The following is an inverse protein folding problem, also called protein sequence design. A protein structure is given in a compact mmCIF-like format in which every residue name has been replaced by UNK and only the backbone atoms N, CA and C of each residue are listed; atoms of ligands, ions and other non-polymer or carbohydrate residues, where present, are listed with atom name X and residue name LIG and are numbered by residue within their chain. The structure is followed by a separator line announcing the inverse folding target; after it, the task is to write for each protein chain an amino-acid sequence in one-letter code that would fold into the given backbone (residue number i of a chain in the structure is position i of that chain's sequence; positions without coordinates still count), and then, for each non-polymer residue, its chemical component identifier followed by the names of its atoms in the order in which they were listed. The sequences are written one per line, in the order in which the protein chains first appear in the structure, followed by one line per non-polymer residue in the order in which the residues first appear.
data_IF_741312990986
#
_entry.id   IF_741312990986
#
_cell.length_a   1.000
_cell.length_b   1.000
_cell.length_c   1.000
_cell.angle_alpha   90.00
_cell.angle_beta   90.00
_cell.angle_gamma   90.00
#
_symmetry.space_group_name_H-M   'P 1'
#
loop_
_entity.id
_entity.type
_entity.pdbx_description
1 polymer ?
#
# COMPACT_ATOMS: atom_id res chain seq x y z
N UNK A 1 0.21 21.48 -21.44
CA UNK A 1 0.39 22.15 -20.59
C UNK A 1 -0.44 22.04 -19.60
N UNK A 2 -1.33 22.38 -19.99
CA UNK A 2 -2.33 22.22 -18.53
C UNK A 2 -3.09 21.26 -18.34
N UNK A 3 -3.31 19.84 -19.18
CA UNK A 3 -3.74 18.76 -18.82
C UNK A 3 -3.01 18.27 -17.78
N UNK A 4 -1.65 18.67 -18.18
CA UNK A 4 -0.21 17.96 -17.69
C UNK A 4 -0.04 18.16 -16.29
N UNK A 5 -0.48 19.46 -15.75
CA UNK A 5 -0.67 20.32 -14.63
C UNK A 5 -1.83 19.26 -13.70
N UNK A 6 -3.07 19.00 -14.49
CA UNK A 6 -4.11 18.58 -13.67
C UNK A 6 -3.89 17.41 -13.28
N UNK A 7 -3.27 16.43 -14.54
CA UNK A 7 -3.13 15.13 -14.32
C UNK A 7 -2.19 14.58 -13.50
N UNK A 8 -1.20 15.25 -13.35
CA UNK A 8 0.33 15.42 -11.92
C UNK A 8 -0.81 15.96 -10.53
N UNK A 9 -1.35 16.78 -10.41
CA UNK A 9 -1.94 17.01 -9.18
C UNK A 9 -2.99 15.85 -8.66
N UNK A 10 -4.26 15.34 -10.11
CA UNK A 10 -4.32 14.55 -9.58
C UNK A 10 -4.09 13.36 -9.33
N UNK A 11 -3.00 12.42 -10.25
CA UNK A 11 -2.57 11.44 -9.40
C UNK A 11 -1.51 11.68 -8.49
N UNK A 12 -1.13 13.11 -7.75
CA UNK A 12 -0.42 12.99 -6.96
C UNK A 12 -1.19 13.47 -5.73
N UNK A 13 -2.50 13.59 -5.61
CA UNK A 13 -3.59 13.48 -3.97
C UNK A 13 -3.80 12.15 -4.08
N UNK A 14 -4.33 11.87 -5.34
CA UNK A 14 -5.28 10.36 -5.15
C UNK A 14 -4.54 9.29 -4.62
N UNK A 15 -2.98 9.27 -5.23
CA UNK A 15 -1.89 7.98 -4.93
C UNK A 15 -1.67 8.53 -3.69
N UNK A 16 -1.52 9.65 -3.08
CA UNK A 16 -1.41 9.90 -1.41
C UNK A 16 -2.86 9.72 -0.69
N UNK A 17 -3.41 9.44 -1.13
CA UNK A 17 -4.50 9.54 -0.40
C UNK A 17 -5.04 7.48 -0.15
N UNK A 18 -4.85 6.85 -1.64
CA UNK A 18 -4.66 5.50 -1.54
C UNK A 18 -3.31 4.69 -0.78
N UNK A 19 -2.71 5.70 -0.47
CA UNK A 19 -1.63 4.78 0.41
C UNK A 19 -2.09 5.26 1.84
N UNK A 20 -2.63 6.10 2.21
CA UNK A 20 -3.32 6.33 3.62
C UNK A 20 -4.34 5.22 3.63
N UNK A 21 -5.35 4.88 2.75
CA UNK A 21 -6.77 3.71 2.37
C UNK A 21 -5.75 2.67 2.86
N UNK A 22 -4.60 2.54 2.15
CA UNK A 22 -3.88 0.86 1.95
C UNK A 22 -3.14 0.61 3.53
N UNK A 23 -2.73 1.89 3.76
CA UNK A 23 -2.01 1.70 5.04
C UNK A 23 -3.15 1.77 6.39
N UNK A 24 -4.03 2.05 6.56
CA UNK A 24 -5.67 1.97 7.53
C UNK A 24 -5.49 0.45 7.41
N UNK A 25 -5.75 -0.35 5.66
CA UNK A 25 -5.92 -1.84 6.08
C UNK A 25 -4.67 -2.66 6.54
N UNK A 26 -3.62 -2.36 6.32
CA UNK A 26 -2.34 -3.22 6.68
C UNK A 26 -1.83 -2.84 8.31
N UNK A 27 -2.56 -1.56 8.75
CA UNK A 27 -2.10 -1.28 10.19
C UNK A 27 -3.43 -2.29 10.92
N UNK A 28 -4.36 -2.89 10.30
CA UNK A 28 -5.40 -3.23 11.09
C UNK A 28 -5.34 -4.57 11.06
N UNK A 29 -4.72 -5.40 9.49
CA UNK A 29 -4.53 -6.64 9.24
C UNK A 29 -3.42 -6.99 10.11
N UNK A 30 -2.31 -6.02 10.58
CA UNK A 30 -1.47 -6.68 11.67
C UNK A 30 -1.37 -6.31 13.08
N UNK A 31 -2.60 -6.07 13.12
CA UNK A 31 -2.84 -5.56 14.35
C UNK A 31 -2.12 -4.38 15.42
N UNK A 32 -2.04 -3.49 14.37
CA UNK A 32 -0.61 -2.63 14.67
C UNK A 32 -1.22 -1.82 16.09
N UNK A 33 -0.56 -0.89 16.59
CA UNK A 33 -1.00 -0.28 17.80
C UNK A 33 -1.71 1.01 17.77
N UNK A 34 -2.91 1.15 18.04
CA UNK A 34 -3.90 2.12 17.32
C UNK A 34 -3.88 3.25 18.84
N UNK A 35 -2.88 3.16 19.48
CA UNK A 35 -2.50 4.13 20.89
C UNK A 35 -1.15 5.16 19.83
N UNK A 36 -0.98 4.63 18.78
CA UNK A 36 0.25 5.31 17.98
C UNK A 36 -0.65 6.44 17.86
N UNK A 37 0.32 7.73 17.46
CA UNK A 37 -0.53 9.15 16.71
C UNK A 37 -0.95 8.83 14.62
N UNK A 38 0.28 8.24 14.57
CA UNK A 38 0.56 8.26 13.28
C UNK A 38 -1.09 7.22 12.93
N UNK A 39 -0.88 5.78 13.52
CA UNK A 39 -2.55 5.31 13.40
C UNK A 39 -3.37 5.96 13.48
N UNK A 40 -3.66 6.57 14.73
CA UNK A 40 -4.54 7.23 15.00
C UNK A 40 -5.14 8.61 14.01
N UNK A 41 -3.82 8.95 13.22
CA UNK A 41 -3.96 10.54 12.10
C UNK A 41 -4.63 9.30 10.73
N UNK A 42 -3.89 7.97 10.57
CA UNK A 42 -4.38 7.73 9.45
C UNK A 42 -6.12 7.00 9.19
N UNK A 43 -6.74 5.85 10.71
CA UNK A 43 -8.25 6.16 11.54
C UNK A 43 -8.67 7.34 11.68
N UNK A 44 -8.29 8.20 11.47
CA UNK A 44 -9.25 9.37 11.32
C UNK A 44 -9.73 10.13 9.73
N UNK A 45 -8.52 10.19 8.85
CA UNK A 45 -8.52 9.97 7.71
C UNK A 45 -9.44 8.93 7.46
N UNK A 46 -9.33 8.08 7.13
CA UNK A 46 -10.00 6.68 6.29
C UNK A 46 -11.63 6.70 6.99
N UNK A 47 -11.97 7.25 8.19
CA UNK A 47 -13.32 6.57 8.62
C UNK A 47 -14.44 7.17 8.48
N UNK A 48 -14.55 8.55 7.66
CA UNK A 48 -15.47 9.51 7.07
C UNK A 48 -16.31 8.13 5.89
N UNK A 49 -14.94 7.84 5.05
CA UNK A 49 -15.48 6.61 4.51
C UNK A 49 -15.43 5.48 4.47
N UNK A 50 -15.21 5.10 5.51
CA UNK A 50 -15.49 3.50 6.14
C UNK A 50 -16.62 3.25 6.66
N UNK A 51 -16.84 4.55 7.54
CA UNK A 51 -18.24 4.36 8.76
C UNK A 51 -19.35 3.44 7.63
N UNK A 52 -19.97 4.51 6.29
CA UNK A 52 -20.51 3.94 5.55
C UNK A 52 -20.53 2.69 5.36
N UNK A 53 -19.39 2.18 4.64
CA UNK A 53 -18.75 1.07 3.61
C UNK A 53 -19.49 0.00 4.83
N UNK A 54 -19.03 -0.21 6.31
CA UNK A 54 -19.08 -0.83 6.84
C UNK A 54 -20.69 -1.17 7.57
N UNK A 55 -21.47 -0.44 6.97
CA UNK A 55 -22.43 -0.65 7.58
C UNK A 55 -23.30 -1.88 6.37
N UNK A 56 -22.59 -1.86 4.97
CA UNK A 56 -23.14 -2.82 4.15
C UNK A 56 -22.56 -3.98 4.17
N UNK A 57 -20.87 -3.75 4.38
CA UNK A 57 -20.25 -4.62 4.40
C UNK A 57 -19.27 -5.25 5.40
N UNK A 58 -19.71 -6.43 5.97
CA UNK A 58 -19.26 -6.79 7.31
C UNK A 58 -17.49 -7.29 7.03
N UNK A 59 -16.93 -7.70 8.24
CA UNK A 59 -15.66 -7.93 8.07
C UNK A 59 -15.53 -9.64 8.10
N UNK A 60 -14.57 -10.10 7.48
CA UNK A 60 -14.92 -11.53 6.92
C UNK A 60 -12.99 -12.14 7.63
N UNK A 61 -13.34 -13.19 8.23
CA UNK A 61 -12.19 -14.07 8.67
C UNK A 61 -11.26 -12.88 9.45
N UNK A 62 -11.55 -12.10 10.20
CA UNK A 62 -10.21 -11.23 10.79
C UNK A 62 -9.89 -10.22 9.85
N UNK A 63 -10.42 -9.78 8.33
CA UNK A 63 -10.11 -8.60 7.77
C UNK A 63 -10.60 -7.59 7.35
N UNK A 64 -10.83 -6.57 7.47
CA UNK A 64 -11.70 -5.55 7.05
C UNK A 64 -11.55 -5.04 5.62
N UNK A 65 -12.51 -6.14 5.09
CA UNK A 65 -13.02 -6.01 3.96
C UNK A 65 -14.05 -4.62 3.31
N UNK A 66 -13.84 -3.94 4.29
CA UNK A 66 -14.66 -2.84 3.91
C UNK A 66 -13.43 -1.67 3.62
N UNK A 67 -11.93 -1.98 4.31
CA UNK A 67 -11.03 -1.11 3.25
C UNK A 67 -10.03 -2.01 2.26
N UNK A 68 -10.80 -2.86 1.73
CA UNK A 68 -10.03 -3.71 0.48
C UNK A 68 -11.59 -3.11 -0.88
N UNK A 69 -12.74 -2.71 -0.06
CA UNK A 69 -13.75 -2.59 -0.82
C UNK A 69 -13.37 -0.89 -1.24
N UNK A 70 -12.86 -0.20 -0.13
CA UNK A 70 -12.42 1.44 -0.31
C UNK A 70 -11.37 1.43 -1.35
N UNK A 71 -10.38 0.52 -1.39
CA UNK A 71 -8.79 0.72 -1.91
C UNK A 71 -9.59 0.18 -3.26
N UNK A 72 -9.77 -0.59 -3.81
CA UNK A 72 -10.69 -0.50 -5.23
C UNK A 72 -11.54 0.32 -5.37
N UNK A 73 -12.49 1.21 -4.67
CA UNK A 73 -13.42 2.03 -5.29
C UNK A 73 -12.29 3.51 -5.66
N UNK A 74 -11.43 3.63 -4.59
CA UNK A 74 -10.23 5.03 -4.75
C UNK A 74 -9.59 4.42 -6.08
N UNK A 75 -9.31 3.26 -6.41
CA UNK A 75 -8.46 2.98 -7.69
C UNK A 75 -9.73 3.59 -8.65
N UNK A 76 -10.51 3.02 -8.87
CA UNK A 76 -11.78 3.01 -9.81
C UNK A 76 -12.29 4.28 -10.01
N UNK A 77 -12.14 5.60 -9.00
CA UNK A 77 -12.61 6.75 -9.30
C UNK A 77 -10.99 7.20 -9.77
N UNK A 78 -9.81 6.99 -9.33
CA UNK A 78 -8.67 7.73 -9.44
C UNK A 78 -8.47 7.85 -10.72
N UNK A 79 -8.33 6.33 -11.38
CA UNK A 79 -8.24 5.71 -12.95
C UNK A 79 -9.44 6.51 -13.73
N UNK A 80 -10.40 6.44 -13.39
CA UNK A 80 -11.79 6.87 -14.46
C UNK A 80 -11.47 8.44 -14.34
N UNK A 81 -11.15 9.41 -13.34
CA UNK A 81 -10.74 10.77 -13.60
C UNK A 81 -9.13 10.87 -14.10
N UNK A 82 -8.62 10.40 -14.45
CA UNK A 82 -7.29 10.41 -14.49
C UNK A 82 -7.65 9.98 -16.38
N UNK A 83 -8.36 9.13 -16.92
CA UNK A 83 -8.73 8.42 -17.97
C UNK A 83 -9.68 9.87 -18.66
N UNK A 84 -10.74 10.19 -18.02
CA UNK A 84 -11.39 11.71 -18.06
C UNK A 84 -10.23 12.30 -19.04
N UNK A 85 -9.38 13.20 -17.72
CA UNK A 85 -8.58 14.11 -18.24
C UNK A 85 -7.32 13.95 -19.47
N UNK A 86 -6.86 12.60 -19.85
CA UNK A 86 -6.58 12.31 -20.62
C UNK A 86 -7.11 12.14 -22.15
N UNK A 87 -8.51 12.23 -21.44
CA UNK A 87 -9.14 12.12 -22.95
C UNK A 87 -9.32 10.78 -23.68
N UNK A 88 -8.81 9.46 -22.65
CA UNK A 88 -8.74 8.26 -22.89
C UNK A 88 -10.00 7.69 -22.57
N UNK A 89 -11.39 7.88 -23.05
CA UNK A 89 -12.87 7.70 -22.75
C UNK A 89 -13.50 5.77 -22.39
N UNK A 90 -12.52 5.53 -23.65
CA UNK A 90 -12.68 3.98 -23.80
C UNK A 90 -12.93 3.04 -22.91
N UNK A 91 -11.61 3.53 -21.64
CA UNK A 91 -11.28 2.94 -20.72
C UNK A 91 -12.63 2.52 -19.93
N UNK A 92 -13.59 3.82 -19.63
CA UNK A 92 -14.79 4.07 -18.44
C UNK A 92 -16.01 3.44 -19.08
N UNK A 93 -15.91 2.46 -20.05
CA UNK A 93 -16.87 1.99 -20.47
C UNK A 93 -17.14 0.73 -20.56
N UNK A 94 -15.87 0.25 -19.99
CA UNK A 94 -15.42 -1.29 -19.61
C UNK A 94 -14.90 -1.79 -18.33
N UNK A 95 -15.70 -1.60 -17.28
CA UNK A 95 -15.14 -2.21 -16.09
C UNK A 95 -14.78 -3.25 -15.63
N UNK A 96 -14.02 -4.27 -16.66
CA UNK A 96 -13.20 -5.25 -16.33
C UNK A 96 -11.39 -4.57 -16.31
N UNK A 97 -11.35 -4.22 -17.12
CA UNK A 97 -10.10 -3.39 -16.98
C UNK A 97 -10.04 -2.69 -15.56
N UNK A 98 -10.64 -1.87 -15.50
CA UNK A 98 -10.70 -1.10 -14.40
C UNK A 98 -10.67 -1.64 -13.26
N UNK A 99 -11.11 -3.04 -12.89
CA UNK A 99 -10.86 -3.54 -12.20
C UNK A 99 -9.78 -4.18 -11.71
N UNK A 100 -8.92 -4.65 -12.95
CA UNK A 100 -8.00 -5.73 -12.87
C UNK A 100 -6.41 -4.23 -12.92
N UNK A 101 -7.18 -3.44 -13.46
CA UNK A 101 -5.96 -2.57 -13.59
C UNK A 101 -5.86 -2.08 -11.74
N UNK A 102 -7.15 -1.82 -10.79
CA UNK A 102 -6.76 -1.51 -9.91
C UNK A 102 -6.57 -2.15 -8.60
N UNK A 103 -6.73 -3.69 -8.77
CA UNK A 103 -6.02 -4.48 -8.03
C UNK A 103 -4.68 -4.64 -8.58
N UNK A 104 -4.05 -4.43 -9.55
CA UNK A 104 -2.47 -4.19 -9.66
C UNK A 104 -2.01 -3.18 -8.89
N UNK A 105 -2.43 -2.14 -9.33
CA UNK A 105 -2.06 -0.65 -8.43
C UNK A 105 -1.90 -1.01 -7.31
N UNK A 106 -3.18 -1.58 -6.45
CA UNK A 106 -3.07 -1.43 -5.13
C UNK A 106 -2.14 -2.29 -4.91
N UNK A 107 -1.85 -3.71 -5.07
CA UNK A 107 -0.37 -4.60 -5.18
C UNK A 107 0.40 -4.22 -5.21
N UNK A 108 1.41 -2.95 -6.02
CA UNK A 108 2.02 -2.19 -6.16
C UNK A 108 2.57 -1.30 -5.18
N UNK A 109 1.36 -0.73 -5.03
CA UNK A 109 1.40 -0.13 -3.68
C UNK A 109 1.88 -0.90 -2.14
N UNK A 110 0.97 -1.46 -2.39
CA UNK A 110 1.30 -2.68 -1.06
C UNK A 110 2.98 -3.03 -0.75
N UNK A 111 3.41 -3.30 -1.96
CA UNK A 111 4.58 -4.14 -1.97
C UNK A 111 5.45 -2.82 -2.01
N UNK A 112 5.48 -1.61 -2.32
CA UNK A 112 6.05 -0.22 -2.51
C UNK A 112 6.18 -0.13 -0.82
N UNK A 113 4.64 0.21 -0.06
CA UNK A 113 4.92 0.39 1.76
C UNK A 113 5.67 -0.69 2.09
N UNK A 114 5.84 -2.09 1.61
CA UNK A 114 6.43 -3.22 3.06
C UNK A 114 7.72 -2.64 2.91
N UNK A 115 8.36 -2.34 1.07
CA UNK A 115 9.93 -1.92 1.04
C UNK A 115 10.08 -0.40 1.46
N UNK A 116 9.21 0.65 1.91
CA UNK A 116 9.69 1.56 2.50
C UNK A 116 10.09 1.55 3.56
N UNK A 117 9.28 0.64 4.38
CA UNK A 117 8.66 -0.15 5.58
C UNK A 117 9.94 -0.69 6.24
N UNK A 118 10.43 -1.46 5.26
CA UNK A 118 12.01 -1.93 5.27
C UNK A 118 13.13 -0.85 5.42
N UNK A 119 13.08 -0.31 4.89
CA UNK A 119 14.26 0.69 4.94
C UNK A 119 14.32 1.84 5.62
N UNK A 120 12.69 2.03 6.50
CA UNK A 120 12.70 2.66 7.99
C UNK A 120 13.29 1.93 8.66
N UNK A 121 13.01 0.25 8.91
CA UNK A 121 13.40 -0.68 9.88
C UNK A 121 15.08 -0.45 9.75
N UNK A 122 15.45 -0.50 8.94
CA UNK A 122 17.21 -0.59 8.53
C UNK A 122 17.93 0.84 9.40
N UNK A 123 17.38 1.72 8.55
CA UNK A 123 17.96 3.16 9.16
C UNK A 123 17.94 2.79 10.45
N UNK A 124 16.41 2.98 10.74
CA UNK A 124 15.91 2.75 12.38
C UNK A 124 17.34 2.33 13.34
N UNK A 125 17.53 1.10 12.77
CA UNK A 125 18.22 -0.45 13.54
C UNK A 125 19.59 0.64 13.69
N UNK A 126 20.33 1.13 12.41
CA UNK A 126 21.60 1.40 12.73
C UNK A 126 21.68 3.33 13.50
N UNK A 127 20.82 4.01 13.13
CA UNK A 127 21.18 5.18 13.88
C UNK A 127 19.91 5.25 15.26
N UNK A 128 19.05 4.68 15.56
CA UNK A 128 18.43 4.55 17.03
C UNK A 128 17.60 3.53 17.41
N UNK A 129 18.69 1.79 17.66
CA UNK A 129 17.89 0.99 18.04
C UNK A 129 17.24 0.88 19.43
N UNK A 130 17.57 1.98 19.70
CA UNK A 130 16.48 1.70 21.16
C UNK A 130 15.29 3.03 20.84
N UNK A 131 14.85 3.55 19.73
CA UNK A 131 14.03 4.88 19.46
C UNK A 131 12.86 4.29 19.59
N UNK A 132 11.50 4.70 20.49
CA UNK A 132 10.52 4.55 20.63
C UNK A 132 9.63 5.75 19.46
N UNK A 133 10.34 5.84 18.20
CA UNK A 133 9.91 7.36 17.37
C UNK A 133 8.36 6.43 16.61
N UNK A 134 6.91 7.09 16.66
CA UNK A 134 5.85 6.60 16.32
C UNK A 134 6.06 5.62 14.99
N UNK A 135 6.93 6.00 13.97
CA UNK A 135 6.73 5.73 12.48
C UNK A 135 7.88 4.77 12.34
N UNK A 136 8.56 4.93 13.27
CA UNK A 136 9.22 3.45 13.22
C UNK A 136 9.01 2.08 13.78
N UNK A 137 8.02 2.79 15.05
CA UNK A 137 7.46 1.71 15.44
C UNK A 137 6.19 1.02 14.86
N UNK A 138 5.84 1.88 13.88
CA UNK A 138 4.44 1.68 12.89
C UNK A 138 5.30 0.67 11.68
N UNK A 139 6.29 0.95 11.07
CA UNK A 139 7.55 0.59 10.14
C UNK A 139 7.59 -1.26 10.68
N UNK A 140 7.98 -1.53 11.93
CA UNK A 140 8.80 -2.58 12.26
C UNK A 140 7.64 -3.83 12.52
N UNK A 141 6.07 -2.92 13.12
CA UNK A 141 5.13 -3.69 13.10
C UNK A 141 4.89 -4.03 11.86
N UNK A 142 4.59 -3.33 11.15
CA UNK A 142 4.46 -3.58 9.03
C UNK A 142 5.22 -4.61 9.00
N UNK A 143 6.21 -5.00 9.04
CA UNK A 143 7.53 -5.75 8.85
C UNK A 143 7.31 -6.57 9.21
N UNK A 144 6.79 -7.06 10.57
CA UNK A 144 7.25 -7.73 11.71
C UNK A 144 6.54 -9.52 11.02
N UNK A 145 5.20 -9.35 10.16
CA UNK A 145 4.69 -10.71 9.79
C UNK A 145 5.55 -11.76 8.71
N UNK A 146 6.49 -10.61 8.11
CA UNK A 146 7.15 -10.89 7.06
C UNK A 146 8.90 -11.31 7.21
N UNK A 147 9.53 -10.39 9.08
CA UNK A 147 10.94 -10.64 9.13
C UNK A 147 10.81 -11.77 10.29
N UNK A 148 9.23 -11.80 10.95
CA UNK A 148 9.92 -13.00 12.40
C UNK A 148 9.29 -14.49 11.56
N UNK A 149 9.04 -14.84 10.60
CA UNK A 149 9.17 -15.94 10.34
C UNK A 149 10.91 -16.23 9.57
N UNK A 150 11.12 -15.17 8.77
CA UNK A 150 12.88 -15.47 8.64
C UNK A 150 13.73 -15.30 9.93
N UNK A 151 13.36 -14.74 10.43
CA UNK A 151 14.37 -14.86 12.10
C UNK A 151 13.79 -15.93 12.76
N UNK A 152 12.99 -16.83 12.49
CA UNK A 152 12.68 -18.16 12.95
C UNK A 152 13.72 -19.08 12.54
N UNK A 153 13.83 -18.42 11.10
CA UNK A 153 14.74 -19.89 10.29
C UNK A 153 16.14 -19.76 10.30
N UNK A 154 16.22 -18.16 10.33
CA UNK A 154 17.65 -17.82 10.41
C UNK A 154 17.83 -16.54 11.11
N UNK A 155 18.15 -17.14 12.67
CA UNK A 155 18.41 -16.45 14.16
C UNK A 155 19.86 -14.86 13.26
N UNK A 156 19.77 -13.76 13.59
CA UNK A 156 20.16 -12.91 13.69
C UNK A 156 21.90 -13.28 13.89
N UNK A 157 22.89 -12.94 13.35
CA UNK A 157 24.48 -13.23 13.77
C UNK A 157 24.53 -12.66 14.64
N UNK A 158 25.94 -13.33 15.90
CA UNK A 158 26.11 -12.44 17.15
C UNK A 158 24.68 -11.79 17.51
N UNK A 159 23.42 -11.86 17.66
CA UNK A 159 22.45 -11.53 18.28
C UNK A 159 21.84 -9.74 17.95
N UNK A 160 23.06 -9.22 16.83
CA UNK A 160 23.07 -8.06 16.35
C UNK A 160 22.94 -7.95 14.94
N UNK A 161 23.58 -9.00 14.14
CA UNK A 161 23.19 -8.86 12.57
C UNK A 161 21.79 -9.34 12.56
N UNK A 162 21.19 -8.94 12.02
CA UNK A 162 19.36 -9.36 11.17
C UNK A 162 19.91 -9.31 9.67
N UNK A 163 20.53 -10.74 9.07
CA UNK A 163 20.04 -11.02 7.87
C UNK A 163 18.41 -10.61 6.97
N UNK A 164 17.71 -10.99 8.02
CA UNK A 164 16.19 -10.30 7.65
C UNK A 164 15.74 -9.72 6.16
N UNK A 165 16.35 -8.39 7.00
CA UNK A 165 15.92 -7.35 5.65
C UNK A 165 16.48 -7.85 4.05
N UNK A 166 17.72 -8.75 3.96
CA UNK A 166 18.23 -8.55 2.78
C UNK A 166 17.02 -9.62 2.15
N UNK A 167 16.73 -10.35 2.44
CA UNK A 167 15.61 -11.91 2.19
C UNK A 167 14.65 -11.11 1.95
N UNK A 168 14.04 -10.19 3.09
CA UNK A 168 12.75 -9.45 2.59
C UNK A 168 12.86 -8.49 1.36
N UNK A 169 14.16 -7.83 0.98
CA UNK A 169 13.86 -6.68 -0.18
C UNK A 169 14.11 -7.88 -1.40
N UNK A 170 14.93 -9.15 -1.01
CA UNK A 170 15.11 -10.04 -2.56
C UNK A 170 13.52 -10.47 -2.64
N UNK A 171 12.73 -10.67 -1.81
CA UNK A 171 11.14 -11.38 -1.60
C UNK A 171 10.61 -10.65 -2.22
N UNK A 172 10.60 -8.97 -1.78
CA UNK A 172 10.06 -7.92 -3.10
C UNK A 172 9.90 -7.39 -4.08
N UNK A 173 11.51 -7.84 -4.18
CA UNK A 173 11.73 -7.44 -5.76
C UNK A 173 11.46 -8.88 -6.22
N UNK A 174 10.78 -10.00 -6.17
CA UNK A 174 10.57 -10.86 -6.92
C UNK A 174 9.08 -10.33 -6.93
N UNK A 175 8.40 -10.07 -6.03
CA UNK A 175 6.99 -9.88 -6.49
C UNK A 175 6.64 -8.93 -6.80
N UNK A 176 7.53 -7.44 -6.82
CA UNK A 176 7.70 -6.53 -8.26
C UNK A 176 7.56 -7.01 -9.18
N UNK A 177 8.50 -8.14 -9.89
CA UNK A 177 8.77 -8.44 -10.79
C UNK A 177 7.36 -9.11 -11.56
N UNK A 178 6.68 -10.19 -10.52
CA UNK A 178 5.15 -10.80 -10.96
C UNK A 178 4.48 -9.89 -11.00
N UNK A 179 4.06 -8.68 -9.92
CA UNK A 179 3.00 -7.78 -10.61
C UNK A 179 3.28 -6.72 -11.88
N UNK A 180 4.67 -7.06 -12.10
CA UNK A 180 5.05 -5.94 -13.57
C UNK A 180 4.62 -6.52 -14.35
N UNK A 181 4.87 -8.15 -14.41
CA UNK A 181 4.39 -8.94 -15.21
C UNK A 181 2.89 -9.02 -15.41
N UNK A 182 1.94 -9.02 -14.32
CA UNK A 182 0.64 -9.39 -14.62
C UNK A 182 0.26 -7.87 -15.27
N UNK A 183 0.64 -6.70 -14.44
CA UNK A 183 0.71 -5.22 -14.99
C UNK A 183 0.59 -5.76 -16.97
N UNK A 184 1.69 -6.08 -17.16
CA UNK A 184 1.68 -6.24 -18.59
C UNK A 184 0.96 -7.08 -19.34
N UNK A 185 0.64 -7.84 -18.77
CA UNK A 185 -0.48 -9.30 -19.17
C UNK A 185 -1.93 -8.49 -19.48
N UNK A 186 -2.53 -7.92 -18.28
CA UNK A 186 -3.40 -7.14 -18.88
C UNK A 186 -3.73 -5.74 -19.24
N UNK A 187 -2.63 -5.50 -19.91
CA UNK A 187 -2.09 -3.89 -20.18
C UNK A 187 -2.55 -2.81 -19.31
N UNK A 188 -1.75 -2.22 -18.28
CA UNK A 188 -1.99 -1.60 -17.35
C UNK A 188 -1.26 -0.74 -17.77
N UNK A 189 -2.20 0.91 -18.30
CA UNK A 189 -1.70 2.19 -18.53
C UNK A 189 -0.64 3.07 -17.10
N UNK A 190 0.38 2.57 -16.94
CA UNK A 190 1.06 3.69 -15.86
C UNK A 190 0.30 5.28 -15.52
N UNK A 191 -0.20 5.89 -16.33
CA UNK A 191 -0.60 7.14 -16.28
C UNK A 191 -2.20 7.46 -15.94
N UNK A 192 -2.73 6.50 -15.57
CA UNK A 192 -3.85 5.79 -14.83
C UNK A 192 -4.24 4.84 -14.22
N UNK A 193 -3.31 4.56 -13.58
CA UNK A 193 -3.22 3.37 -12.54
C UNK A 193 -2.52 3.80 -11.59
N UNK A 194 -3.13 4.49 -10.35
CA UNK A 194 -2.24 4.88 -9.36
C UNK A 194 -0.96 3.79 -8.77
N UNK A 195 0.19 3.59 -8.20
CA UNK A 195 0.87 2.92 -7.73
C UNK A 195 1.83 2.20 -9.06
N UNK A 196 1.83 2.78 -9.69
CA UNK A 196 2.62 2.58 -10.75
C UNK A 196 3.99 3.65 -10.95
N UNK A 197 5.17 3.22 -10.88
CA UNK A 197 6.21 3.93 -11.22
C UNK A 197 7.33 3.07 -11.35
#
# INVERSE_FOLDING_TARGET
MFVNILHLIVYSLMSLFLVIVILRFLLQLVRADFYNPVSQAIVKITMPLLKPLRKFIPSVLGIDTASVVLIILVQLIATSLLAMILGVWGIILNPLPLILWGLVGALTIISSIFFWCMIISIIGSFIAPFSNHPLLTLANQIINPLAAPIRKLIPPIGGVLDISPIIILLGLKIVDMLILRLAVLVGVNPQLVLGYW
#
